data_IF_536516113099
#
_entry.id   IF_536516113099
#
_cell.length_a   1.000
_cell.length_b   1.000
_cell.length_c   1.000
_cell.angle_alpha   90.00
_cell.angle_beta   90.00
_cell.angle_gamma   90.00
#
_symmetry.space_group_name_H-M   'P 1'
#
loop_
_entity.id
_entity.type
_entity.pdbx_description
1 polymer ?
#
# COMPACT_ATOMS: atom_id res chain seq x y z
N UNK A 1 18.82 4.53 -14.43
CA UNK A 1 17.84 5.11 -14.19
C UNK A 1 17.63 6.17 -14.91
N UNK A 2 16.60 7.08 -15.48
CA UNK A 2 16.43 8.02 -15.68
C UNK A 2 17.15 9.11 -13.97
N UNK A 3 17.14 10.37 -15.12
CA UNK A 3 16.83 11.64 -14.11
C UNK A 3 15.41 11.84 -13.21
N UNK A 4 15.04 11.90 -14.04
CA UNK A 4 13.29 11.82 -13.29
C UNK A 4 12.82 10.79 -12.75
N UNK A 5 13.28 9.32 -12.90
CA UNK A 5 13.05 8.01 -11.91
C UNK A 5 13.63 8.52 -10.93
N UNK A 6 14.77 8.88 -11.09
CA UNK A 6 15.76 9.37 -9.08
C UNK A 6 15.22 10.29 -8.80
N UNK A 7 14.58 11.51 -9.34
CA UNK A 7 14.38 12.62 -8.52
C UNK A 7 13.28 12.21 -8.15
N UNK A 8 12.40 11.23 -8.55
CA UNK A 8 11.06 10.85 -8.13
C UNK A 8 10.97 9.74 -6.78
N UNK A 9 12.01 8.48 -7.16
CA UNK A 9 12.68 7.92 -6.04
C UNK A 9 12.90 8.90 -5.14
N UNK A 10 13.71 10.12 -4.95
CA UNK A 10 14.01 11.06 -3.67
C UNK A 10 13.05 11.64 -3.16
N UNK A 11 12.02 11.99 -3.87
CA UNK A 11 10.67 12.64 -3.59
C UNK A 11 10.20 11.78 -2.82
N UNK A 12 9.73 10.21 -3.41
CA UNK A 12 9.06 8.83 -2.22
C UNK A 12 9.84 8.95 -1.24
N UNK A 13 10.78 9.00 -0.94
CA UNK A 13 11.37 8.98 0.30
C UNK A 13 11.35 10.34 1.16
N UNK A 14 11.74 11.75 0.60
CA UNK A 14 10.67 12.52 1.50
C UNK A 14 9.46 12.78 1.75
N UNK A 15 8.72 12.18 1.47
CA UNK A 15 7.50 12.49 1.56
C UNK A 15 7.41 11.27 2.63
N UNK A 16 7.50 10.11 2.17
CA UNK A 16 7.53 9.13 4.02
C UNK A 16 7.91 9.53 4.77
N UNK A 17 9.19 9.89 4.81
CA UNK A 17 10.16 10.52 6.08
C UNK A 17 9.39 11.94 6.95
N UNK A 18 8.76 12.53 6.06
CA UNK A 18 7.73 13.46 6.40
C UNK A 18 6.21 13.21 6.49
N UNK A 19 5.97 12.63 6.49
CA UNK A 19 4.74 11.63 6.92
C UNK A 19 5.00 10.88 8.23
N UNK A 20 6.24 10.31 8.38
CA UNK A 20 6.89 9.11 9.26
C UNK A 20 6.73 10.44 10.69
N UNK A 21 7.77 11.46 9.93
CA UNK A 21 7.73 12.26 11.01
C UNK A 21 6.55 12.96 11.92
N UNK A 22 5.61 13.75 11.05
CA UNK A 22 3.99 13.91 11.94
C UNK A 22 3.17 12.68 11.97
N UNK A 23 3.70 11.45 12.01
CA UNK A 23 2.68 10.84 12.46
C UNK A 23 1.83 10.26 11.67
N UNK A 24 1.65 10.81 10.44
CA UNK A 24 0.29 10.98 9.50
C UNK A 24 0.64 9.31 8.78
N UNK A 25 -0.97 9.03 8.51
CA UNK A 25 -0.84 7.41 7.81
C UNK A 25 -1.06 7.91 6.07
N UNK A 26 0.18 7.57 5.05
CA UNK A 26 0.13 8.05 3.68
C UNK A 26 0.47 6.76 3.10
N UNK A 27 -0.11 6.34 2.06
CA UNK A 27 -0.27 5.31 0.94
C UNK A 27 0.09 5.98 -0.26
N UNK A 28 1.53 5.29 -0.83
CA UNK A 28 1.58 5.17 -2.02
C UNK A 28 0.40 4.62 -2.98
N UNK A 29 0.34 5.05 -4.16
CA UNK A 29 -0.70 4.70 -5.31
C UNK A 29 -0.19 4.79 -6.41
N UNK A 30 -1.17 4.13 -7.89
CA UNK A 30 -0.46 4.55 -9.05
C UNK A 30 0.61 3.64 -9.48
N UNK A 31 1.66 3.75 -10.48
CA UNK A 31 2.45 2.83 -10.98
C UNK A 31 3.45 2.93 -10.08
N UNK A 32 3.70 3.28 -9.17
CA UNK A 32 5.22 3.98 -8.29
C UNK A 32 4.24 2.52 -7.25
N UNK A 33 3.47 2.54 -7.10
CA UNK A 33 3.05 1.58 -5.61
C UNK A 33 3.02 0.41 -6.14
N UNK A 34 2.90 0.03 -7.54
CA UNK A 34 2.91 -1.16 -8.21
C UNK A 34 4.43 -1.66 -8.24
N UNK A 35 5.40 -0.95 -8.34
CA UNK A 35 6.98 -0.60 -8.53
C UNK A 35 7.79 -1.20 -6.73
N UNK A 36 6.92 -0.39 -6.16
CA UNK A 36 7.26 -0.69 -5.03
C UNK A 36 6.90 -2.05 -4.20
N UNK A 37 5.95 -2.48 -4.75
CA UNK A 37 5.23 -3.80 -4.19
C UNK A 37 6.30 -4.69 -5.53
N UNK A 38 6.28 -4.64 -6.44
CA UNK A 38 7.10 -5.24 -7.04
C UNK A 38 8.94 -5.54 -6.64
N UNK A 39 9.64 -4.08 -6.10
CA UNK A 39 10.86 -4.68 -5.57
C UNK A 39 11.86 -3.95 -6.71
N UNK A 40 11.06 -3.33 -7.58
CA UNK A 40 11.85 -3.00 -9.01
C UNK A 40 11.19 -1.62 -10.06
N UNK A 41 11.82 -1.04 -10.15
CA UNK A 41 11.31 -0.06 -11.35
C UNK A 41 11.06 -0.98 -12.51
N UNK A 42 9.74 -1.04 -13.38
CA UNK A 42 9.44 -1.30 -14.23
C UNK A 42 8.87 -0.62 -15.39
N UNK A 43 8.93 0.74 -15.35
CA UNK A 43 9.02 1.69 -16.58
C UNK A 43 9.22 3.29 -15.58
N UNK A 44 9.43 3.88 -16.52
CA UNK A 44 9.23 5.37 -15.97
C UNK A 44 7.81 5.77 -16.13
N UNK A 45 7.61 6.71 -15.19
CA UNK A 45 6.19 7.30 -14.84
C UNK A 45 6.42 8.66 -14.50
N UNK A 46 5.19 8.99 -14.84
CA UNK A 46 4.83 10.40 -15.16
C UNK A 46 4.69 11.28 -14.12
N UNK A 47 4.48 10.69 -12.83
CA UNK A 47 3.48 11.39 -11.61
C UNK A 47 4.38 10.76 -10.19
N UNK A 48 4.16 11.02 -9.25
CA UNK A 48 3.78 10.25 -7.98
C UNK A 48 2.46 10.91 -7.16
N UNK A 49 1.51 9.69 -6.70
CA UNK A 49 0.55 9.64 -6.32
C UNK A 49 0.34 9.08 -5.14
N UNK A 50 -0.53 9.22 -4.16
CA UNK A 50 -0.62 9.55 -2.67
C UNK A 50 -2.24 9.27 -2.58
N UNK A 51 -2.37 8.82 -1.24
CA UNK A 51 -3.57 8.76 -0.26
C UNK A 51 -3.46 9.10 0.61
N UNK A 52 -3.79 10.31 1.55
CA UNK A 52 -4.24 10.82 2.64
C UNK A 52 -5.16 11.19 3.19
N UNK A 53 -5.20 11.25 4.83
CA UNK A 53 -6.89 10.96 5.41
C UNK A 53 -6.79 12.88 5.19
N UNK A 54 -8.10 13.15 4.59
CA UNK A 54 -8.53 14.61 4.55
C UNK A 54 -8.14 15.49 6.14
N UNK A 55 -8.39 14.80 7.01
CA UNK A 55 -8.00 14.83 8.34
C UNK A 55 -6.58 15.34 8.93
N UNK A 56 -5.36 14.90 7.77
CA UNK A 56 -4.34 15.05 7.70
C UNK A 56 -3.79 15.76 6.88
N UNK A 57 -4.46 16.58 5.84
CA UNK A 57 -4.29 17.51 4.71
C UNK A 57 -3.45 18.41 5.17
N UNK A 58 -4.08 19.42 5.78
CA UNK A 58 -3.05 20.70 6.76
C UNK A 58 -2.01 20.76 7.18
N UNK A 59 -1.88 19.50 8.10
CA UNK A 59 -0.30 19.02 8.83
C UNK A 59 0.48 18.80 7.49
N UNK A 60 0.20 17.89 6.89
CA UNK A 60 1.35 17.38 5.43
C UNK A 60 1.67 18.83 4.53
N UNK A 61 0.78 19.56 4.68
CA UNK A 61 0.54 21.30 3.79
C UNK A 61 1.33 22.21 4.20
N UNK A 62 1.68 21.60 5.58
CA UNK A 62 2.05 23.05 6.54
C UNK A 62 3.54 22.49 6.34
N UNK A 63 4.12 21.16 6.59
CA UNK A 63 5.45 20.85 6.45
C UNK A 63 5.93 20.52 5.35
N UNK A 64 5.23 20.51 3.80
CA UNK A 64 5.72 20.50 2.99
C UNK A 64 5.85 22.05 2.13
N UNK A 65 4.78 23.14 2.53
CA UNK A 65 5.52 24.78 2.63
C UNK A 65 6.29 25.36 3.43
N UNK A 66 7.03 24.36 4.38
CA UNK A 66 8.19 24.89 4.76
C UNK A 66 9.56 24.10 3.95
N UNK A 67 9.06 23.38 2.77
CA UNK A 67 10.58 22.75 2.02
C UNK A 67 10.11 23.49 0.39
N UNK A 68 11.09 22.79 -0.41
CA UNK A 68 10.84 23.24 -2.04
C UNK A 68 9.78 22.93 -2.55
N UNK A 69 8.75 22.45 -2.36
CA UNK A 69 6.93 22.23 -2.25
C UNK A 69 6.72 23.33 -3.10
N UNK A 70 6.45 23.25 -4.66
CA UNK A 70 5.51 24.63 -4.83
C UNK A 70 4.03 23.56 -5.28
N UNK A 71 3.12 24.43 -4.13
CA UNK A 71 1.64 24.05 -4.58
C UNK A 71 1.03 24.81 -5.73
N UNK A 72 0.06 23.91 -6.80
CA UNK A 72 -0.42 23.57 -7.66
C UNK A 72 -2.00 24.02 -7.59
N UNK A 73 -2.62 24.73 -8.19
CA UNK A 73 -3.97 24.91 -7.96
C UNK A 73 -4.70 23.71 -8.86
N UNK A 74 -3.97 23.10 -9.59
CA UNK A 74 -4.57 21.96 -10.16
C UNK A 74 -5.99 21.38 -10.20
N UNK A 75 -6.16 20.99 -9.02
CA UNK A 75 -7.66 20.68 -8.20
C UNK A 75 -7.74 21.34 -7.31
N UNK A 76 -9.06 21.34 -6.71
CA UNK A 76 -9.57 21.97 -5.29
C UNK A 76 -8.84 21.20 -4.16
N UNK A 77 -8.72 21.83 -3.04
CA UNK A 77 -7.89 20.91 -2.17
C UNK A 77 -8.72 20.50 -1.27
N UNK A 78 -9.65 20.41 -1.19
CA UNK A 78 -10.54 19.49 -0.17
C UNK A 78 -10.58 18.27 -1.33
N UNK A 79 -10.21 18.26 -2.69
CA UNK A 79 -10.22 16.78 -3.83
C UNK A 79 -8.99 16.31 -3.38
N UNK A 80 -7.68 16.97 -3.44
CA UNK A 80 -6.87 16.99 -3.95
C UNK A 80 -5.66 17.77 -3.62
N UNK A 81 -4.67 17.68 -2.89
CA UNK A 81 -3.40 18.74 -2.91
C UNK A 81 -2.00 17.82 -4.36
N UNK A 82 -1.87 19.46 -4.45
CA UNK A 82 -1.09 18.94 -6.25
C UNK A 82 0.40 19.87 -5.50
N UNK A 83 1.34 19.17 -5.79
CA UNK A 83 2.69 19.69 -5.70
C UNK A 83 3.65 19.61 -6.78
N UNK A 84 5.01 20.66 -6.88
CA UNK A 84 5.72 20.64 -7.67
C UNK A 84 7.10 20.36 -6.70
N UNK A 85 7.82 19.32 -6.96
CA UNK A 85 9.03 19.15 -6.49
C UNK A 85 10.52 18.76 -7.52
N UNK A 86 11.21 19.95 -7.84
CA UNK A 86 12.19 19.93 -8.68
C UNK A 86 11.68 19.54 -10.27
N UNK A 87 10.78 19.87 -10.59
CA UNK A 87 10.28 19.60 -11.59
C UNK A 87 9.12 18.16 -11.84
N UNK A 88 8.66 17.35 -10.67
CA UNK A 88 8.25 16.29 -11.00
C UNK A 88 6.61 16.25 -9.95
N UNK A 89 5.49 16.42 -10.72
CA UNK A 89 4.33 16.43 -9.54
C UNK A 89 4.45 15.11 -8.92
N UNK A 90 4.01 15.86 -7.65
CA UNK A 90 3.35 15.02 -6.93
C UNK A 90 1.73 15.46 -6.24
N UNK A 91 0.64 14.31 -5.79
CA UNK A 91 -0.25 14.00 -6.22
C UNK A 91 -1.08 13.37 -4.61
N UNK A 92 -2.15 14.00 -3.76
CA UNK A 92 -2.27 13.38 -2.63
C UNK A 92 -3.87 13.25 -2.85
N UNK A 93 -4.81 12.62 -3.37
CA UNK A 93 -5.80 12.42 -3.00
C UNK A 93 -6.60 11.96 -1.62
N UNK A 94 -7.19 12.35 -0.79
CA UNK A 94 -8.07 12.93 0.29
C UNK A 94 -8.92 11.74 0.56
N UNK A 95 -8.58 10.90 1.35
CA UNK A 95 -9.49 9.48 1.82
C UNK A 95 -10.15 10.11 2.95
N UNK A 96 -11.62 9.52 3.15
CA UNK A 96 -12.60 10.39 4.47
C UNK A 96 -13.42 8.69 5.06
N UNK A 97 -13.39 8.65 5.95
CA UNK A 97 -14.64 7.76 6.64
C UNK A 97 -16.06 8.09 6.75
N UNK A 98 -17.01 7.08 5.99
CA UNK A 98 -18.47 7.04 5.70
C UNK A 98 -18.86 6.86 7.35
N UNK A 99 -19.99 6.73 7.44
CA UNK A 99 -21.04 6.41 8.80
C UNK A 99 -20.52 5.03 8.90
N UNK A 100 -20.62 3.88 7.91
CA UNK A 100 -20.49 2.95 8.10
C UNK A 100 -19.11 2.39 7.88
N UNK A 101 -17.76 3.18 8.14
CA UNK A 101 -16.67 3.49 8.60
C UNK A 101 -15.79 2.81 7.09
N UNK A 102 -16.71 2.94 5.76
CA UNK A 102 -15.75 2.37 4.90
C UNK A 102 -14.97 3.87 4.74
N UNK A 103 -13.75 3.42 3.39
CA UNK A 103 -13.04 4.35 2.87
C UNK A 103 -13.33 4.86 1.92
N UNK A 104 -13.79 5.97 1.89
CA UNK A 104 -14.44 7.02 0.61
C UNK A 104 -13.61 7.86 0.11
N UNK A 105 -13.68 8.28 -0.75
CA UNK A 105 -13.33 9.88 -1.89
C UNK A 105 -13.76 10.67 -0.88
N UNK A 106 -12.59 11.53 -0.56
CA UNK A 106 -12.98 12.70 1.10
C UNK A 106 -13.80 13.74 -0.03
N UNK A 107 -13.26 14.41 -1.30
CA UNK A 107 -14.14 14.92 -1.93
C UNK A 107 -14.27 15.02 -3.31
N UNK A 108 -14.78 16.40 -4.00
CA UNK A 108 -14.50 16.80 -5.55
C UNK A 108 -16.28 15.94 -5.97
N UNK A 109 -16.13 15.79 -7.02
CA UNK A 109 -17.31 14.79 -8.37
C UNK A 109 -17.39 13.54 -7.66
N UNK A 110 -16.91 12.80 -7.01
CA UNK A 110 -16.97 11.52 -6.34
C UNK A 110 -17.15 11.41 -5.04
N UNK A 111 -17.31 12.63 -4.05
CA UNK A 111 -17.21 12.29 -3.07
C UNK A 111 -18.18 11.49 -2.18
N UNK A 112 -17.81 10.42 -1.39
CA UNK A 112 -18.83 9.11 -0.52
C UNK A 112 -18.54 7.78 -1.23
N UNK A 113 -18.21 8.76 -2.58
CA UNK A 113 -17.27 6.93 -3.48
C UNK A 113 -16.65 6.18 -2.60
N UNK A 114 -17.16 4.69 -2.06
CA UNK A 114 -16.56 3.80 -1.43
C UNK A 114 -15.26 2.96 -2.55
N UNK A 115 -14.00 3.55 -1.84
CA UNK A 115 -12.66 2.70 -2.53
C UNK A 115 -12.76 1.39 -2.49
N UNK A 116 -11.94 0.44 -2.64
CA UNK A 116 -12.06 -1.32 -2.69
C UNK A 116 -11.52 -1.75 -0.78
N UNK A 117 -12.29 -2.20 -0.56
CA UNK A 117 -12.40 -2.84 0.66
C UNK A 117 -10.85 -3.03 1.05
N UNK A 118 -10.23 -3.64 0.60
CA UNK A 118 -8.78 -4.16 0.72
C UNK A 118 -7.98 -3.17 0.87
N UNK A 119 -8.27 -1.58 0.21
CA UNK A 119 -6.92 -0.67 -0.45
C UNK A 119 -6.45 -0.26 0.69
N UNK A 120 -6.53 -0.11 2.14
CA UNK A 120 -5.51 -0.39 3.41
C UNK A 120 -4.97 -1.26 3.56
N UNK A 121 -5.29 -2.29 3.16
CA UNK A 121 -4.88 -3.83 3.64
C UNK A 121 -3.15 -3.45 4.23
N UNK A 122 -2.70 -3.90 5.05
CA UNK A 122 -0.90 -3.84 5.54
C UNK A 122 -0.34 -4.33 4.39
N UNK A 123 0.58 -3.17 3.60
CA UNK A 123 0.94 -3.46 2.78
C UNK A 123 2.74 -2.82 2.19
N UNK A 124 3.63 -3.51 2.66
CA UNK A 124 4.88 -2.73 2.76
C UNK A 124 5.69 -3.06 1.15
N UNK A 125 5.84 -1.41 0.71
CA UNK A 125 6.65 -1.23 -0.44
C UNK A 125 7.64 -0.96 -0.18
N UNK A 126 9.02 -1.40 -1.18
CA UNK A 126 10.23 -1.37 -1.29
C UNK A 126 11.11 -1.17 -2.53
N UNK A 127 11.68 -0.14 -2.83
CA UNK A 127 12.72 -0.33 -4.16
C UNK A 127 14.51 0.16 -2.96
N UNK A 128 15.40 -0.65 -3.25
CA UNK A 128 16.45 -0.60 -2.74
C UNK A 128 16.15 -0.49 -1.31
N UNK A 129 16.60 0.69 -0.69
CA UNK A 129 16.87 1.30 0.67
C UNK A 129 14.85 2.02 1.33
N UNK A 130 14.71 2.18 0.33
CA UNK A 130 13.35 3.29 0.59
C UNK A 130 12.65 2.43 0.78
N UNK A 131 11.64 2.73 1.90
CA UNK A 131 10.44 1.75 2.48
C UNK A 131 9.50 2.64 2.13
N UNK A 132 8.37 2.64 2.19
CA UNK A 132 6.83 3.06 2.50
C UNK A 132 5.59 2.60 2.24
N UNK A 133 4.48 2.47 2.90
CA UNK A 133 3.18 2.20 2.89
C UNK A 133 3.05 2.53 1.49
N UNK A 134 2.46 1.64 1.18
CA UNK A 134 1.57 1.12 -0.55
C UNK A 134 -0.07 1.14 -0.53
N UNK A 135 -0.79 0.82 -1.17
CA UNK A 135 -1.98 0.36 -1.52
C UNK A 135 -1.89 -1.19 -1.52
N UNK A 136 -3.22 -1.70 -1.40
CA UNK A 136 -2.56 -3.48 -1.78
C UNK A 136 -2.59 -3.45 -3.02
N UNK A 137 -2.18 -4.38 -3.72
CA UNK A 137 -2.16 -4.86 -5.28
C UNK A 137 -3.28 -5.38 -5.57
N UNK A 138 -3.94 -6.01 -4.52
CA UNK A 138 -5.78 -6.48 -5.02
C UNK A 138 -6.30 -5.01 -5.14
N UNK A 139 -6.60 -4.24 -4.26
CA UNK A 139 -6.88 -2.95 -4.39
C UNK A 139 -6.35 -1.89 -6.23
N UNK A 140 -4.75 -2.22 -5.84
CA UNK A 140 -4.45 -1.88 -7.30
C UNK A 140 -5.31 -2.36 -8.62
N UNK A 141 -5.13 -3.34 -8.56
CA UNK A 141 -5.67 -4.69 -9.69
C UNK A 141 -7.28 -4.10 -9.74
N UNK A 142 -7.96 -4.23 -8.91
CA UNK A 142 -9.75 -3.65 -8.98
C UNK A 142 -9.59 -2.33 -9.44
N UNK A 143 -8.89 -1.14 -8.75
CA UNK A 143 -8.77 0.64 -9.32
C UNK A 143 -8.74 0.51 -10.48
N UNK A 144 -7.24 -0.57 -11.02
CA UNK A 144 -7.24 -0.54 -12.48
C UNK A 144 -8.41 -1.13 -13.82
N UNK A 145 -8.68 -1.93 -12.60
CA UNK A 145 -9.89 -2.70 -13.75
C UNK A 145 -11.57 -1.81 -14.06
N UNK A 146 -11.63 -1.65 -12.76
CA UNK A 146 -12.77 -0.82 -12.47
C UNK A 146 -12.74 0.51 -13.08
N UNK A 147 -12.02 1.24 -13.03
CA UNK A 147 -11.67 2.44 -13.42
C UNK A 147 -12.42 3.27 -14.62
N UNK A 148 -12.55 2.26 -15.81
CA UNK A 148 -13.12 3.14 -16.72
C UNK A 148 -14.40 2.41 -17.40
N UNK A 149 -15.05 1.69 -15.90
CA UNK A 149 -16.76 1.84 -15.28
C UNK A 149 -16.76 2.81 -14.23
N UNK A 150 -16.00 3.14 -13.70
CA UNK A 150 -16.67 4.18 -12.46
C UNK A 150 -16.00 5.37 -12.83
N UNK A 151 -15.46 5.73 -14.12
CA UNK A 151 -15.12 6.71 -14.50
C UNK A 151 -15.09 6.93 -15.99
N UNK A 152 -16.21 6.55 -16.82
CA UNK A 152 -16.05 6.29 -18.32
C UNK A 152 -15.10 7.04 -19.48
N UNK A 153 -15.61 8.08 -18.67
CA UNK A 153 -14.21 9.65 -19.27
C UNK A 153 -12.63 8.53 -19.34
N UNK A 154 -12.40 8.02 -18.41
CA UNK A 154 -10.79 7.67 -18.37
C UNK A 154 -10.66 6.10 -18.63
N UNK A 155 -10.81 6.20 -20.18
CA UNK A 155 -10.50 4.84 -21.17
C UNK A 155 -9.38 3.96 -20.63
N UNK A 156 -9.62 2.43 -20.40
CA UNK A 156 -8.42 1.90 -19.93
C UNK A 156 -7.08 2.03 -20.69
N UNK A 157 -5.56 2.21 -20.23
CA UNK A 157 -4.52 2.55 -21.27
C UNK A 157 -3.56 1.71 -21.26
N UNK A 158 -2.67 1.71 -22.28
CA UNK A 158 -2.65 0.17 -22.58
C UNK A 158 -1.44 -0.11 -21.59
N UNK A 159 -0.87 0.57 -20.80
CA UNK A 159 0.48 0.64 -20.07
C UNK A 159 -0.42 -0.05 -18.71
N UNK A 160 -1.67 0.01 -18.84
CA UNK A 160 -2.79 -0.93 -17.34
C UNK A 160 -3.03 -2.12 -17.59
N UNK A 161 -2.65 -2.94 -19.06
CA UNK A 161 -2.74 -4.38 -19.63
C UNK A 161 -1.74 -4.74 -18.46
N UNK A 162 0.00 -4.39 -18.83
CA UNK A 162 0.72 -4.83 -18.94
C UNK A 162 1.13 -5.07 -16.75
N UNK A 163 0.70 -3.67 -16.56
CA UNK A 163 0.56 -3.06 -15.17
C UNK A 163 -0.14 -4.25 -14.30
N UNK A 164 -1.46 -4.69 -14.90
CA UNK A 164 -2.13 -5.79 -14.42
C UNK A 164 -1.60 -7.26 -14.67
N UNK A 165 -0.76 -7.52 -15.69
CA UNK A 165 -0.49 -8.84 -15.90
C UNK A 165 1.03 -9.37 -14.34
N UNK A 166 1.65 -8.07 -14.59
CA UNK A 166 2.80 -8.05 -13.51
C UNK A 166 2.41 -7.91 -11.81
N UNK A 167 1.01 -7.21 -11.80
CA UNK A 167 0.71 -7.26 -10.27
C UNK A 167 -0.33 -8.92 -10.01
N UNK A 168 -1.32 -9.50 -10.94
CA UNK A 168 -1.50 -10.59 -10.75
C UNK A 168 -0.50 -11.76 -10.82
N UNK A 169 0.69 -11.58 -10.92
CA UNK A 169 1.56 -13.01 -11.19
C UNK A 169 2.46 -12.18 -10.07
N UNK A 170 2.39 -11.41 -9.16
CA UNK A 170 3.12 -11.14 -8.22
C UNK A 170 2.33 -11.24 -6.95
N UNK A 171 0.99 -11.35 -6.99
CA UNK A 171 0.37 -11.88 -5.70
C UNK A 171 0.17 -12.89 -5.75
N UNK A 172 -0.02 -13.79 -7.23
CA UNK A 172 -0.07 -14.89 -7.23
C UNK A 172 1.75 -15.90 -6.54
N UNK A 173 2.37 -15.55 -6.84
CA UNK A 173 3.88 -15.85 -6.09
C UNK A 173 3.88 -15.89 -4.49
N UNK A 174 3.53 -14.20 -4.04
CA UNK A 174 3.79 -13.86 -2.98
C UNK A 174 2.50 -14.83 -2.07
N UNK A 175 1.37 -15.14 -2.42
CA UNK A 175 0.37 -16.27 -1.56
C UNK A 175 1.03 -17.76 -1.62
N UNK A 176 0.90 -18.20 -2.99
CA UNK A 176 2.35 -19.56 -2.97
C UNK A 176 3.62 -19.35 -1.64
N UNK A 177 4.53 -18.40 -1.72
CA UNK A 177 4.99 -18.49 -0.70
C UNK A 177 5.06 -18.21 0.34
N UNK A 178 3.34 -17.76 0.84
CA UNK A 178 2.87 -17.63 2.05
C UNK A 178 2.38 -18.74 2.72
N UNK A 179 1.81 -19.63 1.56
CA UNK A 179 1.27 -20.92 1.69
C UNK A 179 2.07 -22.22 1.70
N UNK A 180 3.11 -22.08 0.76
CA UNK A 180 4.29 -23.03 1.30
C UNK A 180 5.45 -23.21 2.15
N UNK A 181 5.47 -21.72 3.02
CA UNK A 181 5.56 -21.27 4.47
C UNK A 181 4.70 -22.49 5.37
N UNK A 182 3.57 -22.66 5.74
CA UNK A 182 2.96 -23.16 6.42
C UNK A 182 2.49 -24.98 6.36
N UNK A 183 3.55 -25.28 5.97
CA UNK A 183 3.79 -27.37 6.76
C UNK A 183 5.05 -27.68 6.49
N UNK A 184 5.61 -28.69 7.84
CA UNK A 184 4.79 -30.02 8.29
C UNK A 184 3.90 -29.93 9.21
N UNK A 185 3.06 -30.37 10.08
CA UNK A 185 2.71 -31.00 11.20
C UNK A 185 2.99 -32.47 10.51
N UNK A 186 4.20 -33.52 11.46
CA UNK A 186 4.24 -34.19 11.10
C UNK A 186 4.90 -34.79 12.54
N UNK A 187 4.61 -35.60 13.61
CA UNK A 187 4.45 -35.71 14.73
C UNK A 187 3.81 -36.89 15.80
N UNK A 188 3.58 -37.65 15.05
CA UNK A 188 3.01 -39.09 15.86
C UNK A 188 3.76 -39.05 17.41
N UNK A 189 2.69 -39.25 18.61
CA UNK A 189 3.83 -39.24 19.58
C UNK A 189 3.55 -41.01 19.79
N UNK A 190 3.96 -41.89 19.28
CA UNK A 190 4.34 -43.53 19.80
C UNK A 190 4.51 -42.88 21.56
N UNK A 191 3.80 -43.85 22.05
CA UNK A 191 3.19 -43.79 23.70
C UNK A 191 4.68 -45.10 23.83
N UNK A 192 5.71 -45.10 24.40
CA UNK A 192 6.38 -46.17 25.00
C UNK A 192 5.38 -47.16 26.33
N UNK A 193 5.24 -48.09 25.88
CA UNK A 193 5.09 -48.66 27.04
C UNK A 193 5.82 -49.18 28.30
N UNK A 194 5.63 -48.88 29.39
CA UNK A 194 6.38 -49.47 30.56
C UNK A 194 5.69 -50.08 31.45
N UNK A 195 6.46 -51.38 31.92
CA UNK A 195 5.73 -52.11 33.07
C UNK A 195 6.33 -52.14 34.22
N UNK A 196 4.99 -51.87 35.49
CA UNK A 196 5.48 -51.48 36.54
C UNK A 196 5.39 -52.62 37.72
N UNK A 197 6.56 -53.28 37.63
CA UNK A 197 6.61 -54.67 38.66
C UNK A 197 6.99 -53.72 40.44
N UNK A 198 5.97 -54.37 40.45
CA UNK A 198 5.72 -55.02 42.14
C UNK A 198 6.57 -53.94 43.28
N UNK A 199 6.32 -53.59 44.20
CA UNK A 199 6.65 -53.96 45.45
C UNK A 199 5.63 -53.33 46.65
N UNK A 200 5.22 -54.83 47.58
CA UNK A 200 4.76 -54.45 48.69
C UNK A 200 6.18 -54.11 49.51
N UNK A 201 6.31 -53.61 51.11
CA UNK A 201 5.69 -54.36 52.27
C UNK A 201 5.00 -54.35 53.01
N UNK A 202 3.73 -54.60 54.05
CA UNK A 202 3.86 -55.01 55.54
C UNK A 202 3.39 -53.62 56.09
N UNK A 203 1.99 -53.59 56.46
CA UNK A 203 1.95 -53.99 58.13
C UNK A 203 2.35 -53.16 59.38
N UNK A 204 1.20 -52.21 59.78
CA UNK A 204 0.71 -52.13 61.33
C UNK A 204 -0.60 -51.39 61.26
N UNK A 205 -1.32 -52.39 61.90
CA UNK A 205 -1.61 -53.05 63.32
C UNK A 205 -3.08 -54.10 62.82
#
# INVERSE_FOLDING_TARGET
MSRRCDTQLALIAEVAAVCGALGIDCWLRGGWAMDFYLGRVTREHSDVDWLLWAEDADRLVDALDQREYQRTPEHPADQQLDFVWHGEVVSFALLARNDAGEVVVAGGPHAGKAWPASLLAPTPGQIGEIRCRVISPEAQIEIKEMMPVWVPERPRRPKDRDDLALLRRAVAQRSEARGGKRAPRTGERERPDHPGLSRRPRASR
#
